data_IF_260347262719
#
_entry.id   IF_260347262719
#
_cell.length_a   1.000
_cell.length_b   1.000
_cell.length_c   1.000
_cell.angle_alpha   90.00
_cell.angle_beta   90.00
_cell.angle_gamma   90.00
#
_symmetry.space_group_name_H-M   'P 1'
#
loop_
_entity.id
_entity.type
_entity.pdbx_description
1 polymer ?
#
# COMPACT_ATOMS: atom_id res chain seq x y z
N UNK A 1 -44.82 4.18 6.01
CA UNK A 1 -44.13 2.76 6.11
C UNK A 1 -42.52 3.14 6.40
N UNK A 2 -42.09 3.26 7.49
CA UNK A 2 -40.82 4.13 7.96
C UNK A 2 -39.62 2.98 7.37
N UNK A 3 -38.98 3.02 6.16
CA UNK A 3 -37.66 2.49 5.47
C UNK A 3 -36.65 2.84 6.26
N UNK A 4 -36.22 1.56 7.32
CA UNK A 4 -34.86 2.22 7.45
C UNK A 4 -33.84 3.11 8.22
N UNK A 5 -34.72 4.01 8.86
CA UNK A 5 -33.88 5.65 9.95
C UNK A 5 -32.30 4.25 9.86
N UNK A 6 -30.91 5.22 9.67
CA UNK A 6 -29.81 4.80 9.41
C UNK A 6 -29.56 4.62 10.77
N UNK A 7 -30.51 4.91 11.89
CA UNK A 7 -30.38 4.61 13.06
C UNK A 7 -29.86 3.04 13.93
N UNK A 8 -30.71 2.23 13.16
CA UNK A 8 -30.68 1.20 13.25
C UNK A 8 -29.34 0.48 13.16
N UNK A 9 -28.86 0.61 12.04
CA UNK A 9 -27.45 0.41 11.68
C UNK A 9 -26.28 0.34 12.33
N UNK A 10 -26.62 1.83 13.64
CA UNK A 10 -25.52 2.06 14.38
C UNK A 10 -26.00 1.23 15.64
N UNK A 11 -27.27 1.25 16.10
CA UNK A 11 -27.56 0.23 17.38
C UNK A 11 -26.84 -1.24 16.96
N UNK A 12 -27.37 -1.79 15.62
CA UNK A 12 -26.66 -3.08 15.45
C UNK A 12 -25.13 -3.14 15.45
N UNK A 13 -24.51 -2.18 15.06
CA UNK A 13 -22.93 -2.05 14.92
C UNK A 13 -22.56 -2.24 16.63
N UNK A 14 -23.38 -1.42 17.44
CA UNK A 14 -22.76 -1.30 18.59
C UNK A 14 -22.80 -2.74 19.54
N UNK A 15 -24.10 -3.33 19.07
CA UNK A 15 -24.29 -4.27 19.63
C UNK A 15 -23.11 -5.46 18.92
N UNK A 16 -23.15 -5.35 17.99
CA UNK A 16 -22.06 -6.51 17.49
C UNK A 16 -20.38 -6.00 17.84
N UNK A 17 -20.03 -4.68 18.35
CA UNK A 17 -18.74 -4.41 19.10
C UNK A 17 -18.61 -4.96 20.46
N UNK A 18 -20.42 -4.94 21.09
CA UNK A 18 -20.21 -5.14 22.84
C UNK A 18 -20.02 -6.61 22.59
N UNK A 19 -20.73 -7.82 21.98
CA UNK A 19 -20.57 -9.36 22.01
C UNK A 19 -18.61 -9.68 21.50
N UNK A 20 -18.21 -8.76 20.31
CA UNK A 20 -17.22 -9.52 19.90
C UNK A 20 -15.99 -8.31 20.71
N UNK A 21 -16.22 -6.89 20.76
CA UNK A 21 -15.02 -6.22 21.39
C UNK A 21 -14.64 -5.77 20.26
N UNK A 22 -14.54 -4.59 20.76
CA UNK A 22 -13.89 -2.82 19.68
C UNK A 22 -12.61 -3.31 19.04
N UNK A 23 -11.56 -4.26 19.57
CA UNK A 23 -10.62 -5.26 19.26
C UNK A 23 -10.22 -6.00 18.06
N UNK A 24 -11.49 -6.69 18.40
CA UNK A 24 -11.42 -7.92 17.41
C UNK A 24 -12.00 -8.15 16.57
N UNK A 25 -12.86 -6.85 15.82
CA UNK A 25 -13.57 -6.56 14.57
C UNK A 25 -12.79 -6.05 13.68
N UNK A 26 -11.57 -4.51 14.21
CA UNK A 26 -10.63 -4.36 13.27
C UNK A 26 -9.69 -5.71 13.02
N UNK A 27 -9.18 -6.56 13.73
CA UNK A 27 -8.53 -7.45 13.15
C UNK A 27 -8.95 -8.31 12.05
N UNK A 28 -10.47 -8.59 12.37
CA UNK A 28 -10.96 -9.75 11.28
C UNK A 28 -11.65 -9.01 10.21
N UNK A 29 -11.72 -7.76 9.93
CA UNK A 29 -11.64 -6.99 9.19
C UNK A 29 -10.27 -6.75 8.31
N UNK A 30 -9.23 -6.62 8.83
CA UNK A 30 -7.79 -6.73 8.40
C UNK A 30 -7.53 -7.40 7.77
N UNK A 31 -7.64 -8.93 7.76
CA UNK A 31 -7.40 -10.22 7.81
C UNK A 31 -8.22 -10.60 6.64
N UNK A 32 -9.45 -10.48 6.06
CA UNK A 32 -10.48 -10.28 5.53
C UNK A 32 -10.48 -9.37 4.34
N UNK A 33 -9.96 -7.58 4.64
CA UNK A 33 -9.40 -7.04 3.53
C UNK A 33 -8.04 -7.39 3.26
N UNK A 34 -7.12 -7.70 3.73
CA UNK A 34 -5.96 -8.57 2.68
C UNK A 34 -6.06 -9.22 1.61
N UNK A 35 -6.66 -10.49 2.05
CA UNK A 35 -7.53 -11.57 1.48
C UNK A 35 -8.01 -11.00 0.41
N UNK A 36 -9.29 -10.46 0.68
CA UNK A 36 -10.32 -9.91 -0.43
C UNK A 36 -9.10 -8.91 -1.59
N UNK A 37 -8.15 -8.10 -1.06
CA UNK A 37 -7.29 -7.45 -2.00
C UNK A 37 -6.75 -7.83 -2.57
N UNK A 38 -6.03 -9.41 -2.40
CA UNK A 38 -5.44 -10.21 -2.89
C UNK A 38 -6.16 -11.07 -4.56
N UNK A 39 -6.97 -11.33 -3.80
CA UNK A 39 -8.36 -11.84 -4.95
C UNK A 39 -8.61 -10.70 -5.96
N UNK A 40 -8.86 -9.44 -5.42
CA UNK A 40 -9.57 -8.43 -6.44
C UNK A 40 -8.39 -7.84 -6.93
N UNK A 41 -7.14 -8.18 -6.82
CA UNK A 41 -6.20 -7.77 -7.80
C UNK A 41 -5.60 -9.10 -8.95
N UNK A 42 -6.00 -10.03 -8.32
CA UNK A 42 -5.62 -11.25 -9.43
C UNK A 42 -6.97 -11.31 -10.38
N UNK A 43 -8.06 -11.16 -9.49
CA UNK A 43 -9.21 -11.08 -10.71
C UNK A 43 -9.02 -10.05 -11.38
N UNK A 44 -8.77 -8.27 -11.19
CA UNK A 44 -8.59 -7.80 -12.03
C UNK A 44 -7.58 -7.69 -13.12
N UNK A 45 -6.72 -8.50 -12.60
CA UNK A 45 -5.22 -9.16 -13.46
C UNK A 45 -5.89 -9.67 -14.85
N UNK A 46 -6.68 -11.03 -14.76
CA UNK A 46 -7.54 -11.55 -15.20
C UNK A 46 -8.42 -10.99 -16.27
N UNK A 47 -8.93 -10.13 -15.79
CA UNK A 47 -9.87 -8.91 -16.68
C UNK A 47 -9.34 -8.39 -17.65
N UNK A 48 -7.98 -7.65 -16.83
CA UNK A 48 -6.95 -6.70 -17.43
C UNK A 48 -6.02 -7.26 -18.85
N UNK A 49 -6.45 -8.42 -18.94
CA UNK A 49 -5.41 -9.06 -19.86
C UNK A 49 -5.69 -9.00 -21.41
N UNK A 50 -6.67 -8.28 -21.86
CA UNK A 50 -7.00 -7.83 -22.87
C UNK A 50 -6.50 -6.18 -23.26
N UNK A 51 -5.72 -5.41 -22.18
CA UNK A 51 -4.77 -4.13 -22.40
C UNK A 51 -3.67 -4.25 -21.64
N UNK A 52 -2.62 -4.01 -22.12
CA UNK A 52 -1.23 -3.43 -21.80
C UNK A 52 -0.91 -2.86 -20.63
N UNK A 53 -0.68 -3.65 -19.78
CA UNK A 53 0.40 -3.04 -18.73
C UNK A 53 0.50 -1.64 -17.68
N UNK A 54 0.31 -1.47 -16.50
CA UNK A 54 1.33 -0.65 -15.31
C UNK A 54 1.29 -1.25 -13.66
N UNK A 55 1.76 -1.37 -13.39
CA UNK A 55 2.52 -1.55 -12.07
C UNK A 55 1.95 -0.95 -10.95
N UNK A 56 1.21 -2.07 -10.09
CA UNK A 56 1.26 -1.29 -8.70
C UNK A 56 1.78 -2.38 -7.43
N UNK A 57 3.06 -2.06 -7.02
CA UNK A 57 3.55 -3.06 -6.07
C UNK A 57 3.30 -2.32 -4.93
N UNK A 58 2.36 -2.67 -4.02
CA UNK A 58 2.64 -1.42 -2.76
C UNK A 58 4.04 -1.61 -2.09
N UNK A 59 5.01 -0.67 -1.72
CA UNK A 59 6.16 -0.64 -1.23
C UNK A 59 5.07 0.10 0.10
N UNK A 60 5.81 -0.60 1.55
CA UNK A 60 5.31 -0.35 2.58
C UNK A 60 5.83 -1.68 3.78
N UNK A 61 7.00 -1.84 4.24
CA UNK A 61 8.38 -1.01 4.50
C UNK A 61 9.30 -1.73 5.77
N UNK A 62 10.15 -1.24 5.11
CA UNK A 62 11.04 -1.77 6.32
C UNK A 62 12.12 -0.30 6.13
N UNK A 63 12.60 0.73 7.13
CA UNK A 63 13.45 1.63 7.09
C UNK A 63 15.08 1.27 6.90
N UNK A 64 15.64 1.31 6.44
CA UNK A 64 17.26 2.00 6.38
C UNK A 64 17.37 2.79 5.70
N UNK A 65 17.41 3.78 7.07
CA UNK A 65 18.88 5.19 6.32
C UNK A 65 19.81 4.46 6.44
N UNK A 66 20.60 4.56 4.90
CA UNK A 66 21.42 4.06 5.09
C UNK A 66 22.48 5.39 4.94
N UNK A 67 23.40 5.43 6.23
CA UNK A 67 24.28 6.09 6.48
C UNK A 67 25.39 6.32 4.82
N UNK A 68 25.56 7.73 4.49
CA UNK A 68 26.86 7.97 3.44
C UNK A 68 28.21 7.54 3.41
N UNK A 69 28.16 6.91 2.53
CA UNK A 69 29.16 5.68 2.34
C UNK A 69 30.33 6.70 1.96
N UNK A 70 31.79 6.56 3.05
CA UNK A 70 32.71 7.15 2.81
C UNK A 70 34.04 6.35 1.63
N UNK A 71 33.87 7.22 0.84
CA UNK A 71 34.85 6.88 -0.68
C UNK A 71 35.10 6.23 -1.71
N UNK A 72 34.01 7.15 -2.40
CA UNK A 72 33.38 6.50 -4.08
C UNK A 72 33.62 7.94 -4.37
N UNK A 73 35.03 8.29 -4.41
CA UNK A 73 35.89 9.14 -5.25
C UNK A 73 35.51 8.97 -6.83
N UNK A 74 34.25 9.75 -7.36
CA UNK A 74 34.44 9.71 -8.50
C UNK A 74 35.69 10.25 -9.88
N UNK A 75 35.98 9.17 -10.67
CA UNK A 75 37.24 9.56 -11.63
C UNK A 75 36.89 10.99 -12.22
N UNK A 76 37.51 12.18 -11.93
CA UNK A 76 37.11 13.56 -12.51
C UNK A 76 37.92 13.03 -14.08
N UNK A 77 36.99 12.66 -14.75
CA UNK A 77 37.41 13.35 -16.62
C UNK A 77 37.32 14.73 -16.60
N UNK A 78 38.57 15.42 -16.64
CA UNK A 78 38.63 16.69 -16.44
C UNK A 78 40.06 16.89 -17.05
N UNK A 79 40.81 16.52 -17.88
CA UNK A 79 42.03 16.34 -18.78
C UNK A 79 41.80 16.95 -19.83
N UNK A 80 41.03 17.77 -20.33
CA UNK A 80 41.28 18.67 -21.70
C UNK A 80 42.25 19.13 -21.44
N UNK A 81 43.81 19.43 -21.74
CA UNK A 81 44.82 20.14 -21.92
C UNK A 81 45.04 21.65 -22.89
N UNK A 82 44.15 22.73 -22.21
CA UNK A 82 44.12 23.58 -23.25
C UNK A 82 45.87 23.72 -23.39
N UNK A 83 46.28 23.53 -24.45
CA UNK A 83 47.74 24.34 -25.24
C UNK A 83 47.00 25.35 -25.16
N UNK A 84 48.24 26.47 -25.30
CA UNK A 84 48.30 27.91 -26.24
C UNK A 84 47.79 28.96 -25.65
N UNK A 85 48.81 29.65 -24.58
CA UNK A 85 49.10 30.76 -24.45
C UNK A 85 50.22 31.38 -23.47
#
# INVERSE_FOLDING_TARGET
MGALKPWHWIVLLVVILLVFGAGKLPEIASSLGQSMKVFKKEVKELREDDAPAQLQQPQQGTYYTQPTQPGQAAPQQSAEGTNQQ
#
